data_IF_396671191631
#
_entry.id   IF_396671191631
#
_cell.length_a   1.000
_cell.length_b   1.000
_cell.length_c   1.000
_cell.angle_alpha   90.00
_cell.angle_beta   90.00
_cell.angle_gamma   90.00
#
_symmetry.space_group_name_H-M   'P 1'
#
loop_
_entity.id
_entity.type
_entity.pdbx_description
1 polymer ?
#
# COMPACT_ATOMS: atom_id res chain seq x y z
N UNK A 1 -10.72 8.72 3.12
CA UNK A 1 -9.00 8.59 2.87
C UNK A 1 -8.65 10.87 3.88
N UNK A 2 -7.95 10.84 3.94
CA UNK A 2 -7.53 12.05 4.61
C UNK A 2 -8.42 12.55 6.15
N UNK A 3 -8.50 11.88 6.79
CA UNK A 3 -8.90 12.05 8.12
C UNK A 3 -8.63 12.92 8.89
N UNK A 4 -6.90 13.12 9.28
CA UNK A 4 -6.40 13.44 9.74
C UNK A 4 -6.49 15.16 9.23
N UNK A 5 -7.45 15.51 8.35
CA UNK A 5 -7.38 17.05 8.24
C UNK A 5 -9.09 17.29 8.81
N UNK A 6 -9.67 16.48 9.41
CA UNK A 6 -11.16 16.88 10.08
C UNK A 6 -12.05 16.17 9.10
N UNK A 7 -13.33 16.00 9.70
CA UNK A 7 -14.84 15.76 9.34
C UNK A 7 -14.80 16.54 7.30
N UNK A 8 -14.71 17.96 7.76
CA UNK A 8 -15.17 18.44 6.34
C UNK A 8 -14.13 18.17 5.49
N UNK A 9 -13.12 17.95 5.41
CA UNK A 9 -11.93 17.38 4.24
C UNK A 9 -11.82 15.86 3.80
N UNK A 10 -12.79 15.30 4.35
CA UNK A 10 -12.46 13.87 3.99
C UNK A 10 -12.53 13.34 2.68
N UNK A 11 -11.82 13.00 1.88
CA UNK A 11 -12.26 12.23 0.66
C UNK A 11 -12.67 10.63 0.26
N UNK A 12 -13.34 11.00 -0.26
CA UNK A 12 -14.23 9.22 -0.51
C UNK A 12 -12.93 7.99 -0.54
N UNK A 13 -12.74 6.93 0.50
CA UNK A 13 -12.04 6.15 -0.22
C UNK A 13 -12.47 5.16 -0.69
N UNK A 14 -12.19 3.79 -0.85
CA UNK A 14 -12.78 2.91 -2.02
C UNK A 14 -12.15 1.46 -2.08
N UNK A 15 -12.32 0.44 -3.36
CA UNK A 15 -11.65 -0.16 -3.30
C UNK A 15 -11.01 -0.22 -4.54
N UNK A 16 -9.39 -0.63 -4.67
CA UNK A 16 -8.64 -0.37 -5.58
C UNK A 16 -8.48 -1.74 -6.19
N UNK A 17 -7.62 -1.66 -7.57
CA UNK A 17 -7.73 -2.78 -8.34
C UNK A 17 -6.02 -2.78 -8.90
N UNK A 18 -4.72 -3.36 -9.23
CA UNK A 18 -4.09 -3.00 -10.00
C UNK A 18 -3.60 -4.33 -10.24
N UNK A 19 -3.10 -4.55 -11.73
CA UNK A 19 -2.05 -5.43 -12.21
C UNK A 19 -0.51 -5.22 -12.30
N UNK A 20 0.27 -5.81 -12.60
CA UNK A 20 1.90 -5.57 -12.88
C UNK A 20 2.33 -6.67 -13.04
N UNK A 21 2.98 -6.37 -14.13
CA UNK A 21 3.41 -7.65 -15.11
C UNK A 21 5.24 -7.73 -14.94
N UNK A 22 6.20 -8.12 -14.83
CA UNK A 22 7.41 -8.49 -14.82
C UNK A 22 8.56 -9.49 -14.73
N UNK A 23 7.19 -10.17 -15.71
CA UNK A 23 7.75 -12.09 -15.58
C UNK A 23 6.75 -12.55 -15.03
N UNK A 24 6.80 -12.60 -14.01
CA UNK A 24 5.40 -12.96 -12.65
C UNK A 24 4.38 -12.06 -13.19
N UNK A 25 2.96 -12.37 -13.16
CA UNK A 25 2.14 -11.42 -12.69
C UNK A 25 1.76 -11.08 -11.32
N UNK A 26 1.74 -10.27 -10.68
CA UNK A 26 1.12 -9.16 -9.17
C UNK A 26 -0.14 -8.58 -9.91
N UNK A 27 -1.17 -9.27 -8.86
CA UNK A 27 -2.22 -8.25 -8.66
C UNK A 27 -2.24 -7.80 -7.31
N UNK A 28 -2.63 -6.08 -6.86
CA UNK A 28 -3.05 -5.94 -5.45
C UNK A 28 -4.31 -5.51 -5.55
N UNK A 29 -5.50 -5.80 -4.68
CA UNK A 29 -6.69 -5.55 -4.22
C UNK A 29 -6.86 -4.87 -3.11
N UNK A 30 -7.55 -3.74 -2.86
CA UNK A 30 -6.81 -2.78 -1.54
C UNK A 30 -8.07 -1.83 -1.25
N UNK A 31 -8.77 -2.21 0.01
CA UNK A 31 -9.52 -1.34 0.34
C UNK A 31 -8.62 -0.49 0.89
N UNK A 32 -8.91 1.02 0.87
CA UNK A 32 -8.49 2.07 1.11
C UNK A 32 -9.47 2.76 2.28
N UNK A 33 -9.39 2.80 3.58
CA UNK A 33 -9.93 4.21 4.62
C UNK A 33 -8.86 4.54 5.62
N UNK A 34 -7.93 5.28 4.85
CA UNK A 34 -6.40 5.77 5.03
C UNK A 34 -6.24 7.17 6.16
N UNK A 35 -5.80 6.95 6.83
CA UNK A 35 -5.74 8.50 7.91
C UNK A 35 -4.97 9.71 6.89
N UNK A 36 -3.98 9.27 6.14
CA UNK A 36 -2.86 10.28 5.70
C UNK A 36 -4.17 9.60 4.14
N UNK A 37 -3.27 10.88 3.25
CA UNK A 37 -4.47 10.87 1.60
C UNK A 37 -2.42 10.98 0.67
N UNK A 38 -3.35 10.88 -0.63
CA UNK A 38 -3.03 10.59 -1.65
C UNK A 38 -1.24 12.07 -1.53
N UNK A 39 -0.25 11.52 -1.90
CA UNK A 39 0.68 12.53 -2.09
C UNK A 39 1.17 12.61 -3.67
N UNK A 40 0.45 14.35 -3.83
CA UNK A 40 0.56 15.18 -4.68
C UNK A 40 1.50 16.49 -3.91
N UNK A 41 2.36 16.14 -3.47
CA UNK A 41 3.63 17.05 -2.94
C UNK A 41 2.81 17.34 -1.55
N UNK A 42 2.67 16.56 -0.83
CA UNK A 42 1.71 16.95 0.53
C UNK A 42 3.00 16.51 1.68
N UNK A 43 3.97 15.74 1.04
CA UNK A 43 5.12 15.30 1.62
C UNK A 43 6.35 16.80 2.12
N UNK A 44 6.39 17.20 1.25
CA UNK A 44 7.22 18.01 0.47
C UNK A 44 6.60 19.33 0.97
N UNK A 45 5.39 19.68 1.63
CA UNK A 45 4.62 20.69 2.07
C UNK A 45 4.78 20.34 3.94
N UNK A 46 4.52 19.49 3.81
CA UNK A 46 4.73 19.25 5.14
C UNK A 46 5.79 18.86 6.18
N UNK A 47 7.55 18.77 5.73
CA UNK A 47 8.66 18.47 5.75
C UNK A 47 9.22 20.00 5.76
N UNK A 48 8.74 20.88 4.22
CA UNK A 48 9.10 22.47 4.06
C UNK A 48 8.06 23.23 5.37
N UNK A 49 7.35 22.74 6.00
CA UNK A 49 6.41 23.64 6.66
C UNK A 49 5.46 24.04 6.42
N UNK A 50 4.77 24.07 5.10
CA UNK A 50 3.72 24.67 4.36
C UNK A 50 2.56 24.05 4.74
N UNK A 51 2.72 22.93 5.57
CA UNK A 51 1.76 22.36 5.84
C UNK A 51 2.01 21.59 7.70
N UNK A 52 1.30 21.47 8.41
CA UNK A 52 1.27 20.95 9.98
C UNK A 52 0.21 19.58 10.17
N UNK A 53 0.79 18.71 10.33
CA UNK A 53 0.37 17.51 11.10
C UNK A 53 0.98 17.01 12.23
N UNK A 54 0.21 16.75 12.94
CA UNK A 54 -1.67 16.79 12.55
C UNK A 54 -1.73 17.88 12.49
N UNK A 55 -2.80 18.12 11.93
CA UNK A 55 -4.45 19.25 11.32
C UNK A 55 -4.16 19.84 12.95
N UNK A 56 -3.55 21.31 13.05
CA UNK A 56 -3.84 22.10 14.10
C UNK A 56 -4.93 22.14 14.72
N UNK A 57 -5.24 22.37 16.32
CA UNK A 57 -6.82 22.03 16.61
C UNK A 57 -7.66 21.40 16.93
N UNK A 58 -7.10 19.74 16.48
CA UNK A 58 -7.76 18.36 16.81
C UNK A 58 -6.96 17.85 17.63
N UNK A 59 -7.12 16.75 18.24
CA UNK A 59 -6.72 15.58 18.85
C UNK A 59 -6.33 14.65 17.55
N UNK A 60 -5.72 14.58 17.43
CA UNK A 60 -5.12 13.53 16.36
C UNK A 60 -5.00 12.28 17.49
N UNK A 61 -5.67 11.11 17.05
CA UNK A 61 -5.35 9.42 17.66
C UNK A 61 -6.13 9.07 18.44
N UNK A 62 -7.28 9.67 18.86
CA UNK A 62 -8.34 8.98 20.42
C UNK A 62 -8.57 7.68 19.92
N UNK A 63 -8.94 7.30 18.51
CA UNK A 63 -9.39 6.04 18.11
C UNK A 63 -8.73 5.72 16.84
N UNK A 64 -9.11 4.24 16.57
CA UNK A 64 -8.41 3.25 15.46
C UNK A 64 -9.32 3.37 14.45
N UNK A 65 -10.21 4.89 13.85
CA UNK A 65 -10.93 4.63 12.93
C UNK A 65 -10.41 4.65 11.44
N UNK A 66 -9.27 4.27 11.29
CA UNK A 66 -8.53 3.87 9.40
C UNK A 66 -7.98 2.75 9.60
N UNK A 67 -8.11 2.28 8.59
CA UNK A 67 -7.47 0.81 8.01
C UNK A 67 -7.15 0.85 6.85
N UNK A 68 -6.02 0.43 5.95
CA UNK A 68 -6.00 -0.08 4.31
C UNK A 68 -5.26 -1.40 4.70
N UNK A 69 -6.37 -2.17 3.95
CA UNK A 69 -6.63 -3.47 4.06
C UNK A 69 -6.21 -4.24 2.33
N UNK A 70 -5.32 -4.99 1.96
CA UNK A 70 -5.40 -5.82 0.89
C UNK A 70 -4.81 -7.15 0.81
N UNK A 71 -5.06 -7.61 0.03
CA UNK A 71 -4.62 -8.89 -0.72
C UNK A 71 -3.50 -9.17 -1.98
N UNK A 72 -2.42 -9.38 -1.79
CA UNK A 72 -1.41 -9.42 -2.98
C UNK A 72 -1.59 -10.47 -3.50
N UNK A 73 -1.49 -10.98 -5.06
CA UNK A 73 -1.47 -12.12 -5.32
C UNK A 73 -0.83 -12.41 -6.61
N UNK A 74 0.27 -13.58 -7.06
CA UNK A 74 1.04 -13.71 -7.76
C UNK A 74 1.02 -15.44 -8.58
N UNK A 75 1.34 -15.19 -10.03
CA UNK A 75 1.75 -16.41 -10.35
C UNK A 75 2.92 -17.60 -10.10
N UNK A 76 3.74 -16.40 -9.43
CA UNK A 76 5.09 -16.61 -9.16
C UNK A 76 4.91 -17.77 -8.03
N UNK A 77 6.19 -19.11 -7.91
CA UNK A 77 6.37 -19.91 -6.95
C UNK A 77 7.02 -19.32 -5.65
N UNK A 78 6.05 -18.89 -4.48
CA UNK A 78 7.01 -18.74 -3.32
C UNK A 78 6.69 -19.71 -2.26
N UNK A 79 7.46 -19.93 -1.14
CA UNK A 79 7.17 -20.08 -0.29
C UNK A 79 6.35 -19.30 0.55
N UNK A 80 5.68 -20.02 2.42
CA UNK A 80 4.96 -19.29 3.47
C UNK A 80 6.00 -17.68 3.91
N UNK A 81 7.32 -18.14 3.89
CA UNK A 81 8.40 -16.57 3.95
C UNK A 81 8.81 -15.96 2.67
N UNK A 82 8.74 -16.11 1.64
CA UNK A 82 8.55 -15.27 0.67
C UNK A 82 7.24 -14.70 0.29
N UNK A 83 6.09 -15.16 0.86
CA UNK A 83 4.92 -14.37 0.78
C UNK A 83 4.86 -13.35 1.89
N UNK A 84 5.49 -13.66 2.89
CA UNK A 84 5.59 -12.78 4.10
C UNK A 84 6.54 -11.87 3.41
N UNK A 85 7.49 -11.72 3.03
CA UNK A 85 7.89 -10.84 2.76
C UNK A 85 7.69 -9.62 1.67
N UNK A 86 6.86 -10.65 0.60
CA UNK A 86 5.82 -10.20 -0.33
C UNK A 86 4.86 -9.22 -0.14
N UNK A 87 4.22 -9.90 1.15
CA UNK A 87 3.11 -8.63 1.96
C UNK A 87 3.91 -7.53 2.69
N UNK A 88 5.21 -7.82 3.13
CA UNK A 88 6.20 -6.66 4.06
C UNK A 88 6.26 -5.31 2.71
N UNK A 89 6.87 -5.73 1.67
CA UNK A 89 6.74 -4.53 0.57
C UNK A 89 5.60 -4.24 0.16
N UNK A 90 4.82 -4.79 0.06
CA UNK A 90 3.66 -4.39 -0.23
C UNK A 90 2.98 -3.11 0.96
N UNK A 91 3.57 -2.57 2.43
CA UNK A 91 3.35 -1.76 2.69
C UNK A 91 4.11 -0.91 2.47
N UNK A 92 5.67 -0.54 1.33
CA UNK A 92 6.28 0.41 1.01
C UNK A 92 5.41 0.91 -0.16
N UNK A 93 4.46 0.16 -1.36
CA UNK A 93 3.95 0.61 -1.89
C UNK A 93 2.64 1.57 -1.55
N UNK A 94 1.63 1.18 -0.12
CA UNK A 94 1.23 2.03 0.92
C UNK A 94 1.98 3.34 0.99
N UNK A 95 2.97 3.55 1.82
CA UNK A 95 4.03 4.68 1.67
C UNK A 95 4.19 5.43 0.89
N UNK A 96 4.00 4.71 -0.93
CA UNK A 96 4.40 5.43 -1.72
C UNK A 96 3.31 6.65 -1.63
N UNK A 97 2.20 5.79 -2.03
CA UNK A 97 0.66 6.07 -2.41
C UNK A 97 -0.08 7.33 -1.45
N UNK A 98 0.23 6.82 0.11
CA UNK A 98 -0.66 7.71 0.88
C UNK A 98 0.38 8.61 1.81
N UNK A 99 0.42 9.80 2.05
CA UNK A 99 1.31 10.35 3.21
C UNK A 99 0.24 11.17 4.15
N UNK A 100 0.53 11.16 5.30
CA UNK A 100 1.08 10.30 6.00
C UNK A 100 0.21 8.63 6.05
N UNK A 101 1.28 7.34 5.62
CA UNK A 101 0.97 6.31 5.81
C UNK A 101 1.13 5.85 6.95
N UNK A 102 0.51 4.12 7.67
CA UNK A 102 0.93 3.59 8.65
C UNK A 102 1.09 4.24 9.93
N UNK A 103 0.12 5.60 10.66
CA UNK A 103 -0.05 5.96 11.46
C UNK A 103 -0.33 5.42 12.45
N UNK A 104 -0.80 6.28 13.84
CA UNK A 104 -1.26 5.50 15.22
C UNK A 104 -3.01 4.75 15.17
N UNK A 105 -3.20 5.52 13.98
CA UNK A 105 -4.79 5.18 13.77
C UNK A 105 -5.11 4.52 12.78
N UNK A 106 -4.05 4.25 12.02
CA UNK A 106 -4.52 3.17 10.78
C UNK A 106 -4.12 1.63 11.47
N UNK A 107 -5.28 1.11 10.90
CA UNK A 107 -4.62 -0.34 11.17
C UNK A 107 -4.26 -1.06 9.88
N UNK A 108 -3.40 -0.84 8.82
CA UNK A 108 -2.79 -1.24 8.02
C UNK A 108 -2.43 -3.00 8.27
N UNK A 109 -2.93 -3.37 7.01
CA UNK A 109 -3.09 -5.22 6.69
C UNK A 109 -2.62 -5.26 5.31
N UNK A 110 -1.31 -5.88 5.07
CA UNK A 110 -1.30 -6.77 3.56
C UNK A 110 -1.33 -7.80 3.94
N UNK A 111 -1.58 -9.27 3.17
CA UNK A 111 -1.74 -10.58 2.58
C UNK A 111 -1.30 -10.79 1.86
N UNK A 112 -0.31 -12.09 1.60
CA UNK A 112 0.03 -12.10 -0.13
C UNK A 112 0.04 -13.62 0.00
N UNK A 113 -0.12 -13.80 -1.17
CA UNK A 113 -0.79 -15.60 -2.00
C UNK A 113 -0.51 -15.61 -3.35
N UNK A 114 0.78 -16.73 -2.81
CA UNK A 114 1.50 -17.55 -4.39
C UNK A 114 0.24 -18.47 -5.09
N UNK A 115 0.06 -18.51 -6.69
CA UNK A 115 -1.07 -19.87 -6.98
C UNK A 115 -0.02 -20.34 -7.28
N UNK A 116 1.69 -20.00 -7.39
CA UNK A 116 2.73 -21.26 -7.95
C UNK A 116 2.59 -22.16 -9.38
N UNK A 117 1.50 -21.01 -10.31
CA UNK A 117 1.49 -21.16 -11.70
C UNK A 117 2.64 -21.10 -12.35
N UNK A 118 3.97 -20.79 -11.94
CA UNK A 118 4.83 -19.92 -12.87
C UNK A 118 6.42 -20.48 -11.99
N UNK A 119 6.60 -21.80 -13.00
CA UNK A 119 8.08 -22.26 -12.26
C UNK A 119 9.37 -21.16 -12.02
N UNK A 120 10.12 -21.05 -11.41
CA UNK A 120 11.47 -20.35 -11.02
C UNK A 120 12.29 -20.20 -11.96
N UNK A 121 12.63 -19.35 -12.80
CA UNK A 121 13.54 -19.01 -13.96
C UNK A 121 14.76 -19.62 -14.12
N UNK A 122 15.01 -20.40 -14.95
CA UNK A 122 16.52 -20.78 -14.63
C UNK A 122 17.45 -19.47 -14.37
N UNK A 123 18.07 -20.04 -13.73
CA UNK A 123 19.32 -18.94 -13.36
C UNK A 123 18.78 -17.65 -12.07
N UNK A 124 18.14 -17.68 -12.01
CA UNK A 124 17.12 -16.64 -10.89
C UNK A 124 17.75 -17.31 -10.03
N UNK A 125 16.82 -18.47 -9.24
CA UNK A 125 16.93 -19.17 -7.89
C UNK A 125 15.47 -18.52 -7.04
N UNK A 126 15.17 -19.43 -6.07
CA UNK A 126 13.94 -19.00 -5.17
C UNK A 126 14.28 -17.16 -4.44
N UNK A 127 15.23 -17.02 -3.88
CA UNK A 127 15.35 -15.85 -3.48
C UNK A 127 15.11 -14.59 -4.86
N UNK A 128 15.59 -14.88 -5.73
CA UNK A 128 15.58 -13.76 -6.78
C UNK A 128 14.36 -13.64 -7.72
N UNK A 129 13.39 -14.90 -7.07
CA UNK A 129 12.25 -15.04 -7.77
C UNK A 129 11.18 -13.88 -6.53
N UNK A 130 11.75 -14.07 -4.99
CA UNK A 130 10.88 -13.22 -4.09
C UNK A 130 11.51 -12.14 -4.27
N UNK A 131 12.79 -11.44 -4.65
CA UNK A 131 12.91 -10.31 -4.50
C UNK A 131 12.25 -9.46 -5.79
N UNK A 132 12.03 -10.51 -6.99
CA UNK A 132 11.60 -10.05 -8.34
C UNK A 132 9.80 -9.67 -8.16
N UNK A 133 9.23 -10.47 -7.33
CA UNK A 133 7.89 -10.05 -6.56
C UNK A 133 7.27 -8.79 -5.54
N UNK A 134 8.81 -8.76 -4.69
CA UNK A 134 8.41 -7.65 -3.56
C UNK A 134 8.65 -6.50 -4.79
N UNK A 135 9.65 -5.82 -5.46
CA UNK A 135 9.62 -4.46 -6.50
C UNK A 135 8.09 -4.51 -6.96
N UNK A 136 7.59 -5.68 -7.85
CA UNK A 136 6.15 -5.95 -8.81
C UNK A 136 5.51 -5.40 -7.46
N UNK A 137 5.00 -5.63 -5.99
CA UNK A 137 4.13 -5.54 -5.21
C UNK A 137 3.92 -4.29 -4.50
N UNK A 138 5.41 -3.43 -4.83
CA UNK A 138 5.41 -2.14 -4.29
C UNK A 138 4.37 -1.82 -5.25
N UNK A 139 4.90 -2.01 -6.98
CA UNK A 139 3.91 -1.12 -7.74
C UNK A 139 2.69 -1.32 -7.62
N UNK A 140 2.29 -2.76 -7.72
CA UNK A 140 1.24 -3.08 -7.60
C UNK A 140 -0.08 -2.28 -6.46
N UNK A 141 0.87 -2.53 -5.42
CA UNK A 141 -0.24 -1.88 -3.91
C UNK A 141 -0.19 -0.18 -4.25
N UNK A 142 0.89 0.59 -4.36
CA UNK A 142 0.77 1.89 -4.94
C UNK A 142 0.16 2.30 -5.95
N UNK A 143 -0.32 1.86 -7.15
CA UNK A 143 -1.35 1.33 -8.51
C UNK A 143 -2.91 1.34 -7.63
N UNK A 144 -3.03 0.51 -6.83
CA UNK A 144 -4.46 -0.14 -6.35
C UNK A 144 -4.74 1.19 -5.97
N UNK A 145 -3.80 1.75 -4.81
CA UNK A 145 -4.31 2.80 -3.71
C UNK A 145 -4.64 3.53 -4.51
N UNK A 146 -3.95 4.51 -5.43
CA UNK A 146 -4.05 5.66 -6.59
C UNK A 146 -5.26 5.54 -6.76
N UNK A 147 -5.55 3.93 -7.42
CA UNK A 147 -6.88 4.12 -8.30
C UNK A 147 -8.09 3.95 -7.38
N UNK A 148 -7.64 3.54 -6.10
CA UNK A 148 -8.78 3.65 -5.04
C UNK A 148 -9.77 5.23 -4.49
N UNK A 149 -8.87 6.00 -4.72
CA UNK A 149 -8.85 7.43 -4.39
C UNK A 149 -9.28 8.69 -5.61
N UNK A 150 -9.07 8.04 -6.65
CA UNK A 150 -8.91 9.03 -7.80
C UNK A 150 -10.24 9.12 -8.36
N UNK A 151 -11.22 8.57 -7.72
CA UNK A 151 -12.93 8.43 -8.19
C UNK A 151 -14.04 9.43 -7.22
#
# INVERSE_FOLDING_TARGET
VGTWRGPDAVRPGGLGIARVEGGPTVVAVVAVNAAGEPDDGLLDRLVDGGETWPAPGRVFGEERTNTTIGVIVTDATLDTTGCLLVAQSGHDGLGRALVPAHTRVDGDALVAAATCRRPVPPGLGPGGEVDRVRILAVAAVERAVRAAVSG
#
